data_IF_859311025396
#
_entry.id   IF_859311025396
#
_cell.length_a   1.000
_cell.length_b   1.000
_cell.length_c   1.000
_cell.angle_alpha   90.00
_cell.angle_beta   90.00
_cell.angle_gamma   90.00
#
_symmetry.space_group_name_H-M   'P 1'
#
loop_
_entity.id
_entity.type
_entity.pdbx_description
1 polymer ?
#
# COMPACT_ATOMS: atom_id res chain seq x y z
N UNK A 1 -58.79 15.83 19.02
CA UNK A 1 -57.43 16.35 19.45
C UNK A 1 -56.72 14.95 19.97
N UNK A 2 -55.02 14.67 19.53
CA UNK A 2 -54.67 13.60 20.57
C UNK A 2 -54.85 12.13 19.68
N UNK A 3 -53.85 11.48 19.58
CA UNK A 3 -53.68 10.11 18.32
C UNK A 3 -53.84 10.19 17.12
N UNK A 4 -53.03 11.08 16.63
CA UNK A 4 -52.41 10.48 15.01
C UNK A 4 -50.71 11.27 14.69
N UNK A 5 -50.24 11.35 15.88
CA UNK A 5 -49.08 12.15 15.74
C UNK A 5 -47.62 11.21 16.63
N UNK A 6 -48.18 9.92 15.56
CA UNK A 6 -46.83 8.80 16.94
C UNK A 6 -46.69 7.68 16.36
N UNK A 7 -46.52 8.14 14.70
CA UNK A 7 -46.28 6.97 14.05
C UNK A 7 -44.85 7.35 12.76
N UNK A 8 -44.63 8.29 12.33
CA UNK A 8 -43.96 8.98 11.80
C UNK A 8 -42.63 9.61 12.36
N UNK A 9 -41.95 8.99 13.30
CA UNK A 9 -40.84 9.23 14.44
C UNK A 9 -39.86 8.47 13.94
N UNK A 10 -40.07 7.11 13.20
CA UNK A 10 -38.54 6.70 13.32
C UNK A 10 -37.73 6.12 11.70
N UNK A 11 -38.32 6.36 11.03
CA UNK A 11 -38.61 6.56 9.31
C UNK A 11 -36.95 7.21 9.26
N UNK A 12 -35.99 7.92 9.75
CA UNK A 12 -34.96 8.81 8.98
C UNK A 12 -33.59 8.70 9.52
N UNK A 13 -33.04 7.31 10.63
CA UNK A 13 -31.76 7.77 10.71
C UNK A 13 -30.79 6.48 10.26
N UNK A 14 -31.04 6.56 8.32
CA UNK A 14 -30.19 5.53 7.68
C UNK A 14 -30.10 6.49 6.75
N UNK A 15 -28.97 7.75 6.55
CA UNK A 15 -28.77 8.31 5.23
C UNK A 15 -27.25 9.14 6.11
N UNK A 16 -26.46 8.65 6.58
CA UNK A 16 -25.44 9.37 6.79
C UNK A 16 -23.76 8.88 6.83
N UNK A 17 -24.12 7.64 6.23
CA UNK A 17 -22.49 6.70 5.65
C UNK A 17 -22.26 6.36 4.21
N UNK A 18 -22.99 7.36 3.19
CA UNK A 18 -23.19 7.46 1.88
C UNK A 18 -22.07 7.63 1.24
N UNK A 19 -21.36 9.11 1.55
CA UNK A 19 -20.72 9.40 0.97
C UNK A 19 -18.76 9.29 1.34
N UNK A 20 -18.97 7.77 1.95
CA UNK A 20 -17.05 7.69 1.88
C UNK A 20 -17.14 6.62 0.36
N UNK A 21 -16.33 6.65 -0.95
CA UNK A 21 -16.23 6.12 -1.70
C UNK A 21 -16.02 4.52 -1.32
N UNK A 22 -16.53 3.08 -1.68
CA UNK A 22 -15.91 1.75 -1.30
C UNK A 22 -15.11 1.77 -1.63
N UNK A 23 -13.91 1.56 -0.18
CA UNK A 23 -12.70 0.92 -0.46
C UNK A 23 -12.37 -0.12 -1.30
N UNK A 24 -11.92 0.26 -2.32
CA UNK A 24 -11.86 -1.59 -2.93
C UNK A 24 -11.29 -2.41 -2.10
N UNK A 25 -12.15 -3.85 -1.85
CA UNK A 25 -11.80 -4.54 -0.76
C UNK A 25 -10.05 -5.04 -0.75
N UNK A 26 -9.74 -4.75 0.06
CA UNK A 26 -8.02 -5.06 0.01
C UNK A 26 -7.02 -3.97 0.26
N UNK A 27 -7.66 -2.75 0.12
CA UNK A 27 -7.00 -1.62 1.25
C UNK A 27 -7.09 -1.47 2.32
N UNK A 28 -8.10 -1.83 3.25
CA UNK A 28 -8.18 -1.44 4.68
C UNK A 28 -7.13 -1.80 5.89
N UNK A 29 -6.33 -2.77 5.39
CA UNK A 29 -5.56 -2.68 6.31
C UNK A 29 -3.92 -1.97 6.17
N UNK A 30 -3.65 -1.48 4.60
CA UNK A 30 -2.27 -0.90 3.92
C UNK A 30 -1.72 0.18 4.85
N UNK A 31 -3.01 1.15 5.37
CA UNK A 31 -1.82 2.07 6.40
C UNK A 31 -1.39 1.32 7.83
N UNK A 32 -2.25 0.66 8.36
CA UNK A 32 -2.49 0.19 9.82
C UNK A 32 -1.02 -0.68 9.67
N UNK A 33 -0.78 -1.53 8.62
CA UNK A 33 0.35 -2.58 8.42
C UNK A 33 1.35 -1.30 8.24
N UNK A 34 1.44 -0.75 7.46
CA UNK A 34 3.07 0.09 7.46
C UNK A 34 2.95 1.38 8.60
N UNK A 35 1.86 1.30 9.42
CA UNK A 35 2.72 1.95 10.81
C UNK A 35 3.13 0.79 11.76
N UNK A 36 2.66 0.05 12.01
CA UNK A 36 2.90 -1.42 12.46
C UNK A 36 4.67 -1.93 12.33
N UNK A 37 4.46 -1.58 11.02
CA UNK A 37 5.93 -2.39 10.43
C UNK A 37 6.95 -0.83 10.34
N UNK A 38 6.39 0.41 10.73
CA UNK A 38 7.27 1.86 11.38
C UNK A 38 7.81 1.49 12.44
N UNK A 39 6.77 1.48 13.54
CA UNK A 39 7.35 0.95 14.77
C UNK A 39 8.01 -0.17 15.02
N UNK A 40 8.19 -1.23 14.64
CA UNK A 40 9.11 -2.08 14.62
C UNK A 40 10.43 -1.81 14.10
N UNK A 41 10.64 -1.15 13.03
CA UNK A 41 11.83 -0.93 12.22
C UNK A 41 12.40 0.49 12.63
N UNK A 42 11.92 1.46 13.67
CA UNK A 42 12.37 2.35 14.21
C UNK A 42 11.94 3.35 13.12
N UNK A 43 11.09 3.24 12.08
CA UNK A 43 11.14 4.38 11.09
C UNK A 43 10.30 5.25 11.40
N UNK A 44 10.61 6.93 10.80
CA UNK A 44 9.23 7.57 10.93
C UNK A 44 8.18 7.72 10.19
N UNK A 45 7.18 7.99 10.54
CA UNK A 45 5.91 7.87 9.89
C UNK A 45 5.49 8.36 8.12
N UNK A 46 6.35 9.71 8.73
CA UNK A 46 6.56 10.46 7.63
C UNK A 46 6.96 9.32 6.18
N UNK A 47 8.49 9.42 6.78
CA UNK A 47 9.84 8.34 5.86
C UNK A 47 8.64 7.08 5.43
N UNK A 48 8.19 6.22 5.86
CA UNK A 48 7.07 5.14 5.62
C UNK A 48 6.20 5.08 4.71
N UNK A 49 5.53 6.31 4.94
CA UNK A 49 4.15 6.96 3.94
C UNK A 49 4.82 7.56 3.07
N UNK A 50 6.05 8.41 2.42
CA UNK A 50 6.64 8.62 1.32
C UNK A 50 7.21 7.27 0.68
N UNK A 51 7.73 6.41 1.29
CA UNK A 51 8.27 4.93 0.36
C UNK A 51 6.77 4.75 0.09
N UNK A 52 6.16 4.43 1.00
CA UNK A 52 4.14 3.46 0.87
C UNK A 52 3.49 4.03 -0.64
N UNK A 53 3.35 5.36 -0.47
CA UNK A 53 2.62 6.37 -1.09
C UNK A 53 3.29 6.95 -2.02
N UNK A 54 4.53 7.03 -2.15
CA UNK A 54 5.41 7.70 -3.29
C UNK A 54 6.44 7.63 -3.69
N UNK A 55 7.01 6.15 -3.21
CA UNK A 55 7.47 5.05 -3.83
C UNK A 55 9.22 6.02 -3.35
N UNK A 56 8.99 7.30 -2.44
CA UNK A 56 10.27 7.96 -2.58
C UNK A 56 11.41 7.29 -1.48
N UNK A 57 11.80 6.55 -1.66
CA UNK A 57 13.36 6.24 -0.38
C UNK A 57 14.24 7.50 -0.45
N UNK A 58 14.49 8.00 0.85
CA UNK A 58 15.58 8.95 0.60
C UNK A 58 16.83 8.45 0.95
N UNK A 59 16.30 7.40 2.13
CA UNK A 59 18.27 6.83 2.82
C UNK A 59 17.56 5.37 2.35
N UNK A 60 18.50 4.41 2.37
CA UNK A 60 18.67 3.06 1.63
C UNK A 60 19.18 2.17 3.05
N UNK A 61 19.06 3.18 4.62
CA UNK A 61 19.38 2.27 5.89
C UNK A 61 18.87 0.90 5.79
N UNK A 62 19.39 -0.10 6.54
CA UNK A 62 19.15 -1.32 7.43
C UNK A 62 17.38 -1.18 7.83
N UNK A 63 16.86 -0.12 7.87
CA UNK A 63 15.52 0.13 8.65
C UNK A 63 14.53 0.38 7.77
N UNK A 64 15.04 0.92 6.48
CA UNK A 64 14.01 1.04 5.52
C UNK A 64 14.02 -0.17 4.79
N UNK A 65 15.00 -0.41 4.66
CA UNK A 65 14.76 -2.13 3.74
C UNK A 65 14.02 -2.87 5.00
N UNK A 66 14.31 -3.84 6.23
CA UNK A 66 13.44 -4.01 7.06
C UNK A 66 11.77 -4.07 6.93
N UNK A 67 12.17 -2.33 7.07
CA UNK A 67 10.65 -2.01 6.87
C UNK A 67 9.65 -2.17 5.24
N UNK A 68 10.40 -1.83 4.52
CA UNK A 68 10.12 -2.29 3.45
C UNK A 68 9.48 -4.05 3.30
N UNK A 69 10.55 -4.85 3.68
CA UNK A 69 10.25 -6.13 3.51
C UNK A 69 9.06 -6.83 4.65
N UNK A 70 8.75 -5.79 5.81
CA UNK A 70 8.09 -6.38 6.38
C UNK A 70 6.74 -5.90 5.99
N UNK A 71 6.76 -4.76 5.22
CA UNK A 71 5.37 -4.18 4.87
C UNK A 71 4.84 -4.91 3.31
N UNK A 72 5.98 -5.56 2.58
CA UNK A 72 5.65 -6.49 1.28
C UNK A 72 4.83 -7.88 1.97
N UNK A 73 5.20 -8.33 2.41
CA UNK A 73 4.55 -9.58 3.15
C UNK A 73 3.58 -9.48 3.92
N UNK A 74 3.17 -8.23 4.71
CA UNK A 74 1.89 -8.32 5.26
C UNK A 74 1.04 -8.11 4.32
N UNK A 75 1.15 -6.95 3.51
CA UNK A 75 0.39 -6.17 2.61
C UNK A 75 0.37 -6.95 1.44
N UNK A 76 0.76 -8.16 1.00
CA UNK A 76 1.23 -8.88 0.22
C UNK A 76 1.20 -8.01 -1.11
N UNK A 77 1.83 -6.50 -1.21
CA UNK A 77 1.67 -5.61 -2.36
C UNK A 77 2.89 -5.73 -3.74
N UNK A 78 4.00 -6.92 -3.25
CA UNK A 78 4.48 -7.29 -4.41
C UNK A 78 4.08 -8.00 -5.66
N UNK A 79 2.93 -9.02 -4.71
CA UNK A 79 1.95 -9.65 -5.61
C UNK A 79 1.33 -8.88 -6.18
N UNK A 80 0.61 -8.10 -6.15
CA UNK A 80 -0.34 -6.95 -6.71
C UNK A 80 0.48 -6.63 -7.86
N UNK A 81 2.14 -6.18 -7.88
CA UNK A 81 2.67 -5.49 -8.57
C UNK A 81 2.98 -6.44 -9.67
N UNK A 82 3.62 -7.84 -9.28
CA UNK A 82 3.93 -8.94 -10.43
C UNK A 82 2.79 -8.92 -10.98
N UNK A 83 1.41 -8.97 -10.82
CA UNK A 83 0.19 -9.15 -11.21
C UNK A 83 0.14 -8.02 -12.35
N UNK A 84 0.28 -7.06 -11.94
CA UNK A 84 0.09 -6.08 -12.99
C UNK A 84 1.15 -5.56 -13.91
N UNK A 85 2.04 -6.13 -13.89
CA UNK A 85 3.36 -6.15 -14.74
C UNK A 85 2.93 -7.36 -15.98
N UNK A 86 2.47 -8.55 -15.56
CA UNK A 86 2.16 -9.55 -16.15
C UNK A 86 1.52 -9.16 -17.00
N UNK A 87 0.00 -8.31 -16.53
CA UNK A 87 -1.43 -7.62 -17.34
C UNK A 87 -0.69 -7.05 -18.09
N UNK A 88 0.22 -6.37 -18.60
CA UNK A 88 1.12 -5.05 -19.45
C UNK A 88 2.10 -5.96 -20.24
N UNK A 89 2.09 -7.45 -20.29
CA UNK A 89 3.12 -8.09 -20.91
C UNK A 89 4.57 -7.91 -20.55
N UNK A 90 5.06 -7.33 -20.03
CA UNK A 90 6.28 -6.58 -19.82
C UNK A 90 6.91 -7.86 -18.93
N UNK A 91 8.51 -8.76 -19.67
CA UNK A 91 9.41 -9.33 -19.66
C UNK A 91 9.87 -8.54 -17.76
N UNK A 92 10.23 -9.15 -17.40
CA UNK A 92 11.19 -8.60 -15.64
C UNK A 92 11.53 -9.78 -15.61
N UNK A 93 13.08 -9.86 -14.55
CA UNK A 93 13.33 -10.73 -13.62
C UNK A 93 13.58 -10.30 -13.02
N UNK A 94 13.19 -9.52 -11.88
CA UNK A 94 13.02 -9.35 -10.43
C UNK A 94 12.59 -10.42 -9.76
N UNK A 95 12.05 -11.27 -9.74
CA UNK A 95 11.85 -12.36 -9.06
C UNK A 95 13.25 -13.24 -8.89
N UNK A 96 14.27 -13.32 -9.72
CA UNK A 96 15.52 -13.89 -10.02
C UNK A 96 16.52 -13.07 -9.03
N UNK A 97 16.14 -12.11 -8.31
CA UNK A 97 16.83 -11.22 -7.12
C UNK A 97 16.89 -12.58 -5.97
N UNK A 98 18.21 -12.53 -5.80
CA UNK A 98 18.29 -13.19 -4.12
C UNK A 98 19.50 -12.40 -3.50
N UNK A 99 18.99 -12.66 -2.35
CA UNK A 99 20.42 -12.08 -1.34
C UNK A 99 20.10 -12.81 0.16
N UNK A 100 21.00 -13.50 0.90
CA UNK A 100 21.16 -13.85 2.07
C UNK A 100 20.36 -12.85 3.26
N UNK A 101 20.32 -11.92 2.61
CA UNK A 101 19.43 -10.83 3.77
C UNK A 101 18.61 -10.78 3.60
N UNK A 102 16.92 -10.87 4.06
CA UNK A 102 15.93 -11.03 3.29
C UNK A 102 15.60 -9.10 3.19
N UNK A 103 16.46 -8.23 3.53
CA UNK A 103 15.42 -6.99 3.98
C UNK A 103 16.38 -6.53 2.55
N UNK A 104 17.35 -6.78 2.25
CA UNK A 104 17.90 -6.54 1.10
C UNK A 104 17.31 -7.02 0.06
N UNK A 105 17.22 -8.25 0.32
CA UNK A 105 16.40 -9.56 -1.65
C UNK A 105 15.42 -8.35 -1.35
N UNK A 106 14.03 -8.13 -0.80
CA UNK A 106 12.75 -7.41 -0.67
C UNK A 106 13.01 -6.09 -0.81
N UNK A 107 14.28 -5.10 -0.71
CA UNK A 107 14.63 -3.96 -1.26
C UNK A 107 15.06 -3.84 -2.73
N UNK A 108 15.95 -4.52 -3.19
CA UNK A 108 16.53 -5.08 -4.66
C UNK A 108 15.16 -5.35 -5.34
N UNK A 109 14.52 -6.39 -5.24
CA UNK A 109 13.34 -6.59 -6.33
C UNK A 109 12.53 -5.41 -6.01
N UNK A 110 11.80 -4.64 -5.08
CA UNK A 110 11.32 -3.72 -4.51
C UNK A 110 11.47 -2.23 -6.15
N UNK A 111 12.65 -2.28 -5.29
CA UNK A 111 13.22 -1.20 -6.58
C UNK A 111 13.52 -1.42 -7.94
N UNK A 112 13.48 -2.84 -8.46
CA UNK A 112 13.56 -3.46 -9.71
C UNK A 112 11.78 -3.14 -10.33
N UNK A 113 11.17 -3.79 -9.27
CA UNK A 113 9.78 -3.61 -9.88
C UNK A 113 9.40 -2.17 -9.95
N UNK A 114 9.84 -1.30 -8.63
CA UNK A 114 8.94 0.14 -9.46
C UNK A 114 9.90 0.85 -10.69
N UNK A 115 11.03 0.58 -10.70
CA UNK A 115 11.52 1.50 -12.14
C UNK A 115 11.04 0.86 -13.19
N UNK A 116 10.33 -0.88 -12.90
CA UNK A 116 9.41 -0.82 -14.22
C UNK A 116 8.39 -0.47 -14.21
N UNK A 117 7.38 -0.34 -13.21
CA UNK A 117 6.07 0.73 -12.98
C UNK A 117 6.33 1.91 -13.74
N UNK A 118 7.75 2.78 -13.47
CA UNK A 118 7.74 4.24 -13.74
C UNK A 118 7.98 4.38 -14.73
N UNK A 119 8.52 3.36 -15.97
CA UNK A 119 9.02 3.73 -17.16
C UNK A 119 7.50 2.93 -17.99
N UNK A 120 6.59 2.05 -17.58
CA UNK A 120 5.44 2.12 -17.93
C UNK A 120 4.54 2.88 -18.01
N UNK A 121 4.25 3.90 -16.92
CA UNK A 121 3.91 4.53 -16.52
C UNK A 121 4.21 5.85 -17.37
N UNK A 122 5.02 6.42 -17.88
CA UNK A 122 5.91 7.57 -18.38
C UNK A 122 6.13 8.26 -16.86
N UNK A 123 6.29 7.56 -15.68
CA UNK A 123 6.56 8.73 -14.36
C UNK A 123 7.91 8.85 -14.61
N UNK A 124 8.90 9.06 -15.51
CA UNK A 124 10.02 9.56 -15.44
C UNK A 124 9.81 10.96 -15.90
N UNK A 125 9.69 11.56 -14.65
CA UNK A 125 9.97 13.03 -14.72
C UNK A 125 11.36 13.12 -14.73
N UNK A 126 11.82 13.57 -15.72
CA UNK A 126 13.13 14.36 -15.79
C UNK A 126 13.94 15.19 -15.10
#
# INVERSE_FOLDING_TARGET
>A
MVLLISVFLISTIVLAAADTPPTPPGYVDGPKIASDCAKTHKLPMKEAADIIMKYKIKNKTANVKCFLQCYLDKSKAMDKIRERLEKLKHKHNCDSIKNNDKCVESFEKFECFIKIEENVRGLKKG
#
